data_IF_478244673727
#
_entry.id   IF_478244673727
#
_cell.length_a   1.000
_cell.length_b   1.000
_cell.length_c   1.000
_cell.angle_alpha   90.00
_cell.angle_beta   90.00
_cell.angle_gamma   90.00
#
_symmetry.space_group_name_H-M   'P 1'
#
loop_
_entity.id
_entity.type
_entity.pdbx_description
1 polymer ?
#
# COMPACT_ATOMS: atom_id res chain seq x y z
N UNK A 1 -0.57 -4.14 11.67
CA UNK A 1 -0.48 -5.11 10.76
C UNK A 1 -1.87 -6.05 10.81
N UNK A 2 -3.05 -6.86 9.80
CA UNK A 2 -3.98 -7.16 9.70
C UNK A 2 -4.59 -8.74 9.68
N UNK A 3 -5.36 -9.09 10.71
CA UNK A 3 -5.96 -10.33 11.26
C UNK A 3 -7.60 -10.51 11.87
N UNK A 4 -8.19 -11.56 11.77
CA UNK A 4 -8.14 -12.57 10.78
C UNK A 4 -9.16 -12.83 9.88
N UNK A 5 -8.99 -12.57 8.52
CA UNK A 5 -9.85 -13.32 6.95
C UNK A 5 -8.81 -14.23 6.57
N UNK A 6 -8.86 -14.80 5.13
CA UNK A 6 -7.89 -15.77 4.64
C UNK A 6 -6.97 -14.69 4.06
N UNK A 7 -6.54 -13.32 4.01
CA UNK A 7 -6.23 -12.34 3.64
C UNK A 7 -5.10 -11.68 4.66
N UNK A 8 -3.88 -11.60 4.60
CA UNK A 8 -3.27 -10.66 5.62
C UNK A 8 -2.15 -9.98 4.63
N UNK A 9 -1.82 -8.55 4.91
CA UNK A 9 -1.01 -7.28 4.40
C UNK A 9 -0.31 -6.96 5.89
N UNK A 10 1.17 -6.67 5.54
CA UNK A 10 1.80 -6.29 6.61
C UNK A 10 2.21 -5.20 5.90
N UNK A 11 1.69 -3.89 6.58
CA UNK A 11 2.08 -2.46 6.65
C UNK A 11 3.30 -1.81 7.17
N UNK A 12 4.60 -1.98 7.43
CA UNK A 12 5.57 -0.89 8.35
C UNK A 12 4.94 0.54 7.69
N UNK A 13 3.95 0.99 8.31
CA UNK A 13 3.50 1.97 9.04
C UNK A 13 4.33 3.63 7.68
N UNK A 14 2.96 3.87 6.58
CA UNK A 14 2.44 4.74 6.28
C UNK A 14 0.61 5.06 6.53
N UNK A 15 0.38 5.77 7.10
CA UNK A 15 -0.89 5.79 7.78
C UNK A 15 -1.94 6.60 7.36
N UNK A 16 -2.55 6.76 6.40
CA UNK A 16 -3.63 7.73 5.62
C UNK A 16 -4.64 7.61 6.91
N UNK A 17 -5.66 8.98 7.67
CA UNK A 17 -6.48 9.34 7.60
C UNK A 17 -7.19 10.11 7.07
N UNK A 18 -8.58 9.37 6.53
CA UNK A 18 -9.61 9.86 5.51
C UNK A 18 -10.90 10.11 6.20
N UNK A 19 -11.65 11.37 5.90
CA UNK A 19 -13.37 10.92 6.26
C UNK A 19 -13.27 10.51 4.85
N UNK A 20 -14.65 9.26 5.02
CA UNK A 20 -15.23 8.53 3.69
C UNK A 20 -15.89 9.31 2.46
N UNK A 21 -15.11 9.44 1.69
CA UNK A 21 -15.58 9.60 0.09
C UNK A 21 -16.68 9.35 -0.53
N UNK A 22 -17.43 9.98 -0.74
CA UNK A 22 -18.77 9.16 -1.37
C UNK A 22 -18.33 8.12 -2.65
N UNK A 23 -18.79 7.11 -2.65
CA UNK A 23 -18.41 5.79 -4.07
C UNK A 23 -17.33 5.74 -4.54
N UNK A 24 -17.33 4.27 -5.19
CA UNK A 24 -15.92 4.67 -5.62
C UNK A 24 -16.26 5.38 -7.36
N UNK A 25 -15.42 6.21 -7.91
CA UNK A 25 -15.50 6.88 -8.74
C UNK A 25 -14.60 5.62 -10.21
N UNK A 26 -15.44 5.09 -10.95
CA UNK A 26 -14.49 4.35 -11.93
C UNK A 26 -13.59 5.23 -12.47
N UNK A 27 -12.46 4.16 -12.80
CA UNK A 27 -11.12 4.47 -13.51
C UNK A 27 -11.73 5.53 -14.97
N UNK A 28 -11.38 6.73 -15.57
CA UNK A 28 -11.58 7.36 -16.50
C UNK A 28 -11.54 6.37 -17.58
N UNK A 29 -12.15 6.31 -18.76
CA UNK A 29 -11.93 4.99 -19.75
C UNK A 29 -11.03 6.08 -20.66
N UNK A 30 -9.92 6.09 -20.52
CA UNK A 30 -8.80 6.41 -21.51
C UNK A 30 -8.35 4.84 -21.99
N UNK A 31 -8.37 4.65 -23.37
CA UNK A 31 -8.62 3.18 -24.04
C UNK A 31 -7.93 2.39 -23.41
N UNK A 32 -8.49 1.38 -22.15
CA UNK A 32 -7.79 0.51 -21.37
C UNK A 32 -8.33 -0.81 -22.06
N UNK A 33 -7.83 -1.96 -22.58
CA UNK A 33 -7.43 -3.03 -22.86
C UNK A 33 -7.24 -3.95 -21.98
N UNK A 34 -7.95 -5.29 -21.70
CA UNK A 34 -7.84 -6.00 -20.51
C UNK A 34 -7.44 -7.48 -21.54
N UNK A 35 -6.25 -7.47 -21.22
CA UNK A 35 -5.38 -8.64 -21.90
C UNK A 35 -5.32 -10.20 -20.70
N UNK A 36 -5.63 -11.32 -20.99
CA UNK A 36 -5.33 -12.56 -20.05
C UNK A 36 -4.28 -13.00 -20.84
N UNK A 37 -3.46 -13.32 -20.00
CA UNK A 37 -1.95 -14.05 -20.36
C UNK A 37 -2.49 -15.28 -21.15
N UNK A 38 -1.87 -15.62 -22.22
CA UNK A 38 -1.67 -16.81 -22.87
C UNK A 38 -0.03 -17.01 -22.57
N UNK A 39 0.08 -18.57 -23.04
CA UNK A 39 1.49 -18.92 -22.51
C UNK A 39 2.90 -17.53 -23.46
N UNK A 40 2.58 -16.74 -23.65
CA UNK A 40 3.32 -15.93 -24.20
C UNK A 40 3.76 -14.70 -23.20
N UNK A 41 2.89 -14.37 -22.34
CA UNK A 41 2.79 -13.20 -21.48
C UNK A 41 2.57 -13.67 -20.01
N UNK A 42 3.51 -14.41 -19.41
CA UNK A 42 3.46 -14.48 -17.95
C UNK A 42 3.73 -13.62 -16.79
N UNK A 43 2.89 -12.77 -16.00
CA UNK A 43 3.54 -11.73 -15.14
C UNK A 43 4.29 -12.77 -14.17
N UNK A 44 5.64 -12.47 -13.81
CA UNK A 44 6.60 -12.48 -13.30
C UNK A 44 6.94 -11.75 -11.70
N UNK A 45 6.58 -11.88 -10.62
CA UNK A 45 7.27 -11.28 -9.53
C UNK A 45 8.03 -11.87 -8.46
N UNK A 46 9.31 -11.68 -8.73
CA UNK A 46 10.52 -12.30 -8.53
C UNK A 46 10.64 -13.83 -8.89
N UNK A 47 10.71 -14.31 -8.15
CA UNK A 47 10.65 -16.32 -8.63
C UNK A 47 9.17 -16.42 -8.96
N UNK A 48 7.78 -16.04 -8.43
CA UNK A 48 6.15 -16.15 -8.89
C UNK A 48 6.07 -16.42 -10.31
N UNK A 49 6.07 -17.70 -11.06
CA UNK A 49 5.68 -17.09 -12.36
C UNK A 49 4.01 -17.57 -12.29
N UNK A 50 3.46 -16.53 -12.11
CA UNK A 50 1.85 -16.08 -12.17
C UNK A 50 1.22 -16.57 -13.42
N UNK A 51 0.12 -18.00 -13.91
CA UNK A 51 -0.48 -18.30 -14.68
C UNK A 51 -1.93 -17.34 -14.82
N UNK A 52 -2.42 -17.26 -16.21
CA UNK A 52 -3.92 -17.02 -16.24
C UNK A 52 -4.17 -15.60 -15.94
N UNK A 53 -2.85 -14.81 -15.49
CA UNK A 53 -3.84 -13.72 -14.66
C UNK A 53 -4.12 -12.41 -15.91
N UNK A 54 -5.71 -11.67 -15.43
CA UNK A 54 -5.35 -10.89 -16.27
C UNK A 54 -4.87 -9.68 -16.24
N UNK A 55 -4.66 -8.92 -17.09
CA UNK A 55 -4.09 -7.34 -16.57
C UNK A 55 -4.38 -6.15 -17.77
N UNK A 56 -4.67 -4.97 -17.21
CA UNK A 56 -4.71 -4.08 -18.05
C UNK A 56 -3.80 -3.35 -19.04
N UNK A 57 -4.18 -3.29 -20.03
CA UNK A 57 -2.86 -2.32 -21.00
C UNK A 57 -3.44 -1.20 -21.29
N UNK A 58 -2.67 -0.30 -20.70
CA UNK A 58 -3.01 1.67 -21.17
C UNK A 58 -2.75 1.46 -22.49
N UNK A 59 -2.91 1.93 -23.47
CA UNK A 59 -2.91 2.32 -24.75
C UNK A 59 -2.45 3.76 -25.03
N UNK A 60 -3.44 4.80 -24.11
CA UNK A 60 -3.38 6.35 -23.73
C UNK A 60 -3.57 6.41 -22.49
N UNK A 61 -2.78 7.68 -21.83
CA UNK A 61 -2.48 8.21 -20.67
C UNK A 61 -2.29 9.56 -20.83
N UNK A 62 -3.54 10.68 -20.50
CA UNK A 62 -3.58 11.96 -20.60
C UNK A 62 -3.51 12.52 -19.62
N UNK A 63 -2.97 11.90 -18.50
CA UNK A 63 -3.21 12.49 -17.09
C UNK A 63 -1.74 13.35 -16.82
N UNK A 64 -1.52 14.46 -15.93
CA UNK A 64 -0.40 14.96 -15.60
C UNK A 64 0.22 13.98 -14.96
N UNK A 65 -0.76 13.32 -14.06
CA UNK A 65 -0.24 12.18 -12.65
C UNK A 65 0.95 11.00 -13.67
N UNK A 66 0.75 10.60 -15.52
CA UNK A 66 1.41 9.76 -15.78
C UNK A 66 2.73 10.02 -16.26
N UNK A 67 2.53 11.81 -16.86
CA UNK A 67 3.62 12.56 -17.51
C UNK A 67 4.55 12.21 -16.54
N UNK A 68 4.77 12.55 -15.25
CA UNK A 68 6.04 12.41 -14.79
C UNK A 68 5.63 11.38 -13.86
N UNK A 69 5.49 10.41 -14.36
CA UNK A 69 5.44 9.05 -13.03
C UNK A 69 6.94 8.43 -13.55
N UNK A 70 7.50 7.79 -12.51
CA UNK A 70 8.69 7.00 -12.34
C UNK A 70 8.42 5.70 -12.19
N UNK A 71 7.34 5.17 -12.64
CA UNK A 71 6.65 3.70 -12.65
C UNK A 71 5.97 3.49 -13.90
N UNK A 72 6.43 2.19 -14.57
CA UNK A 72 5.83 2.29 -16.05
C UNK A 72 3.73 1.33 -15.63
N UNK A 73 3.73 0.78 -14.44
CA UNK A 73 2.57 0.50 -14.43
C UNK A 73 2.15 0.40 -12.44
N UNK A 74 1.34 -0.27 -12.67
CA UNK A 74 0.56 -0.57 -11.20
C UNK A 74 0.19 -2.42 -11.14
N UNK A 75 1.04 -2.47 -9.65
CA UNK A 75 0.30 -4.13 -9.02
C UNK A 75 -0.39 -3.88 -8.31
N UNK A 76 -1.66 -4.07 -8.09
CA UNK A 76 -2.79 -4.07 -6.94
C UNK A 76 -2.66 -5.08 -6.23
N UNK A 77 -2.66 -4.81 -5.43
CA UNK A 77 -2.76 -5.95 -3.45
C UNK A 77 -3.97 -5.53 -3.21
N UNK A 78 -5.15 -4.94 -3.58
CA UNK A 78 -6.14 -4.72 -3.27
C UNK A 78 -7.13 -5.94 -2.88
N UNK A 79 -8.37 -5.43 -2.53
CA UNK A 79 -9.44 -6.87 -2.31
C UNK A 79 -10.56 -7.01 -3.94
N UNK A 80 -10.42 -8.39 -4.27
CA UNK A 80 -11.94 -8.63 -5.76
C UNK A 80 -12.62 -7.91 -5.57
N UNK A 81 -13.25 -6.82 -4.49
CA UNK A 81 -14.20 -6.04 -4.61
C UNK A 81 -13.78 -4.57 -5.45
N UNK A 82 -12.64 -4.46 -5.31
CA UNK A 82 -11.80 -3.49 -6.36
C UNK A 82 -11.33 -3.57 -7.69
N UNK A 83 -11.55 -5.04 -7.59
CA UNK A 83 -10.97 -5.41 -9.40
C UNK A 83 -11.86 -5.11 -10.27
N UNK A 84 -11.74 -5.19 -11.67
CA UNK A 84 -12.45 -5.16 -12.77
C UNK A 84 -13.63 -6.08 -12.74
N UNK A 85 -14.59 -6.19 -12.65
CA UNK A 85 -15.44 -7.08 -13.04
C UNK A 85 -15.09 -8.46 -13.49
N UNK A 86 -15.37 -9.66 -13.31
CA UNK A 86 -14.75 -10.92 -13.86
C UNK A 86 -13.51 -11.41 -14.14
N UNK A 87 -12.63 -10.44 -13.52
CA UNK A 87 -11.08 -10.39 -13.08
C UNK A 87 -10.61 -10.63 -11.74
N UNK A 88 -9.69 -11.44 -11.78
CA UNK A 88 -9.02 -12.10 -10.55
C UNK A 88 -7.68 -11.46 -10.23
N UNK A 89 -7.59 -10.69 -8.77
CA UNK A 89 -6.31 -9.88 -7.95
C UNK A 89 -5.18 -10.53 -8.78
N UNK A 90 -4.21 -9.89 -8.36
CA UNK A 90 -2.64 -11.29 -9.05
C UNK A 90 -2.43 -11.74 -7.07
N UNK A 91 -2.85 -11.70 -6.39
CA UNK A 91 -2.60 -12.01 -5.20
C UNK A 91 -3.30 -13.11 -4.91
N UNK A 92 -4.76 -13.12 -5.10
CA UNK A 92 -5.85 -14.53 -5.29
C UNK A 92 -5.21 -15.32 -5.83
N UNK A 93 -4.89 -14.89 -7.41
CA UNK A 93 -4.12 -16.24 -8.25
C UNK A 93 -2.91 -16.61 -7.91
N UNK A 94 -1.88 -16.02 -7.49
CA UNK A 94 -0.69 -16.66 -6.35
C UNK A 94 -1.44 -17.24 -4.96
N UNK A 95 -1.95 -17.13 -4.13
CA UNK A 95 -2.65 -18.25 -3.53
C UNK A 95 -3.54 -19.58 -4.03
N UNK A 96 -4.46 -19.21 -4.78
CA UNK A 96 -4.97 -20.08 -5.45
C UNK A 96 -4.77 -21.04 -6.82
N UNK A 97 -3.19 -20.36 -7.07
CA UNK A 97 -2.04 -21.27 -7.62
C UNK A 97 -0.99 -22.02 -6.58
N UNK A 98 -1.09 -21.83 -5.28
CA UNK A 98 -0.37 -22.37 -4.02
C UNK A 98 0.94 -21.87 -4.34
N UNK A 99 1.28 -20.76 -5.02
CA UNK A 99 2.83 -20.30 -4.99
C UNK A 99 3.54 -19.66 -4.11
N UNK A 100 2.63 -19.42 -3.08
CA UNK A 100 3.21 -19.03 -1.41
C UNK A 100 3.21 -19.85 -0.08
N UNK A 101 3.91 -20.32 0.11
CA UNK A 101 3.54 -20.94 1.93
C UNK A 101 2.38 -20.41 2.47
N UNK A 102 2.64 -19.16 2.96
CA UNK A 102 1.62 -18.46 3.40
C UNK A 102 0.67 -17.30 3.11
N UNK A 103 -0.65 -17.27 3.15
CA UNK A 103 -1.52 -15.84 2.48
C UNK A 103 -1.10 -14.77 2.75
N UNK A 104 -0.04 -14.32 3.15
CA UNK A 104 0.03 -12.84 3.76
C UNK A 104 1.37 -12.20 2.80
N UNK A 105 1.35 -10.74 2.74
CA UNK A 105 2.68 -10.21 2.00
C UNK A 105 2.82 -9.09 2.92
N UNK A 106 4.15 -8.30 2.67
CA UNK A 106 4.65 -7.86 3.79
C UNK A 106 5.30 -6.26 2.79
N UNK A 107 5.64 -5.31 2.89
CA UNK A 107 6.66 -4.50 2.52
C UNK A 107 7.51 -3.91 4.02
N UNK A 108 9.06 -3.72 3.30
CA UNK A 108 9.76 -2.66 4.39
C UNK A 108 10.41 -1.63 3.10
N UNK A 109 10.59 -0.64 3.65
CA UNK A 109 10.04 0.46 2.84
C UNK A 109 11.55 1.28 3.42
N UNK A 110 12.25 1.54 3.02
CA UNK A 110 13.46 2.04 3.06
C UNK A 110 13.57 3.48 2.96
N UNK A 111 14.25 4.13 3.95
CA UNK A 111 14.66 5.54 3.34
C UNK A 111 15.94 5.99 2.68
N UNK A 112 16.82 4.60 2.28
CA UNK A 112 18.22 4.45 2.25
C UNK A 112 18.35 3.91 0.82
N UNK A 113 18.74 4.18 0.03
CA UNK A 113 19.35 3.84 -1.38
C UNK A 113 19.99 2.83 -1.30
N UNK A 114 21.18 2.54 -0.76
CA UNK A 114 21.40 1.28 -0.95
C UNK A 114 21.27 -0.10 -0.64
N UNK A 115 20.50 -0.27 1.01
CA UNK A 115 19.70 -1.15 1.18
C UNK A 115 18.14 -1.10 0.36
N UNK A 116 17.86 -0.71 -0.08
CA UNK A 116 16.57 -0.54 -1.21
C UNK A 116 15.06 -1.05 -0.19
N UNK A 117 13.83 -0.57 -0.41
CA UNK A 117 12.36 -1.38 -0.71
C UNK A 117 12.46 -2.47 -0.46
N UNK A 118 11.64 -3.41 0.15
CA UNK A 118 11.36 -4.82 -0.64
C UNK A 118 9.97 -4.99 0.04
N UNK A 119 9.57 -6.05 -0.80
CA UNK A 119 7.95 -6.35 -0.73
C UNK A 119 8.38 -8.09 -0.54
N UNK A 120 8.03 -8.59 0.52
CA UNK A 120 7.47 -9.99 0.43
C UNK A 120 6.48 -10.38 -0.03
N UNK A 121 6.29 -11.85 -0.54
CA UNK A 121 5.11 -12.61 -0.49
C UNK A 121 5.21 -14.09 0.27
N UNK A 122 4.20 -14.60 0.65
CA UNK A 122 4.03 -16.11 1.78
C UNK A 122 4.63 -15.80 2.68
N UNK A 123 5.05 -14.69 3.40
CA UNK A 123 5.92 -14.46 4.89
C UNK A 123 6.44 -13.15 5.19
N UNK A 124 7.06 -13.42 6.19
CA UNK A 124 7.70 -12.03 6.46
C UNK A 124 9.39 -12.41 6.75
N UNK A 125 10.22 -11.44 6.44
CA UNK A 125 11.17 -12.08 6.92
C UNK A 125 11.89 -11.22 8.10
N UNK A 126 12.05 -12.19 9.69
CA UNK A 126 12.47 -11.26 11.05
C UNK A 126 13.58 -10.69 10.78
N UNK A 127 14.30 -10.38 9.76
CA UNK A 127 15.31 -9.40 10.23
C UNK A 127 14.72 -8.17 9.38
N UNK A 128 13.64 -7.51 9.39
CA UNK A 128 13.19 -6.36 8.72
C UNK A 128 12.14 -5.51 9.50
N UNK A 129 12.11 -6.04 11.07
CA UNK A 129 11.31 -5.79 11.80
C UNK A 129 12.25 -6.04 13.59
N UNK A 130 11.52 -5.55 14.90
CA UNK A 130 11.98 -5.91 15.72
C UNK A 130 10.84 -5.85 16.63
N UNK A 131 10.89 -6.54 17.95
CA UNK A 131 9.81 -7.03 18.50
C UNK A 131 8.57 -7.76 18.05
N UNK A 132 7.47 -7.56 18.58
CA UNK A 132 6.63 -8.21 18.10
C UNK A 132 5.46 -7.77 17.22
N UNK A 133 5.25 -8.70 15.81
CA UNK A 133 4.13 -8.36 14.99
C UNK A 133 3.08 -7.77 15.60
N UNK A 134 2.49 -6.61 15.27
CA UNK A 134 0.55 -6.44 16.14
C UNK A 134 -0.13 -6.58 14.56
N UNK A 135 -1.57 -7.10 15.00
CA UNK A 135 -2.62 -7.20 14.11
C UNK A 135 -3.39 -6.33 14.21
N UNK A 136 -4.46 -6.54 13.62
CA UNK A 136 -5.66 -5.11 13.77
C UNK A 136 -6.12 -5.52 12.67
N UNK A 137 -7.73 -5.83 13.16
CA UNK A 137 -8.68 -6.53 12.39
C UNK A 137 -9.04 -5.30 11.04
N UNK A 138 -9.71 -6.00 9.89
CA UNK A 138 -9.59 -4.76 9.22
C UNK A 138 -10.96 -4.34 9.66
N UNK A 139 -11.44 -2.71 9.22
CA UNK A 139 -12.79 -2.23 9.10
C UNK A 139 -14.05 -2.75 7.86
N UNK A 140 -13.48 -3.33 7.19
CA UNK A 140 -13.85 -3.60 5.98
C UNK A 140 -12.98 -4.20 4.87
N UNK A 141 -13.63 -5.24 3.99
CA UNK A 141 -12.56 -5.84 3.03
C UNK A 141 -12.99 -5.66 1.55
N UNK A 142 -12.66 -4.10 1.10
CA UNK A 142 -12.58 -3.24 -0.04
C UNK A 142 -10.75 -2.60 0.08
N UNK A 143 -11.12 -1.89 1.24
CA UNK A 143 -9.18 -1.67 1.25
C UNK A 143 -8.44 -2.07 1.94
N UNK A 144 -7.17 -2.00 2.27
CA UNK A 144 -6.54 -2.21 3.55
C UNK A 144 -6.75 -1.45 4.56
N UNK A 145 -8.28 -1.27 4.80
CA UNK A 145 -8.64 -0.21 5.98
C UNK A 145 -9.02 -0.51 7.45
N UNK A 146 -8.03 -0.08 8.08
CA UNK A 146 -8.25 -0.02 9.63
C UNK A 146 -8.82 0.91 10.35
N UNK A 147 -9.72 0.29 11.31
CA UNK A 147 -10.13 1.07 12.63
C UNK A 147 -8.91 2.03 13.15
N UNK A 148 -8.68 3.47 13.14
CA UNK A 148 -7.68 4.08 13.75
C UNK A 148 -8.81 5.05 15.18
N UNK A 149 -8.15 4.49 16.30
CA UNK A 149 -8.94 5.52 17.62
C UNK A 149 -8.69 7.11 18.10
N UNK A 150 -7.00 7.39 17.37
CA UNK A 150 -6.77 8.69 18.02
C UNK A 150 -5.36 8.75 17.19
N UNK A 151 -5.33 10.34 16.49
CA UNK A 151 -3.89 10.72 16.10
C UNK A 151 -3.71 11.52 17.31
N UNK A 152 -2.50 11.83 17.54
CA UNK A 152 -1.50 12.33 18.47
C UNK A 152 -0.04 12.92 18.28
N UNK A 153 0.16 14.53 18.47
CA UNK A 153 1.80 14.98 18.59
C UNK A 153 2.22 15.28 19.26
N UNK A 154 3.22 14.80 19.83
CA UNK A 154 3.63 15.29 20.82
C UNK A 154 2.53 14.30 21.89
N UNK A 155 2.57 15.07 23.61
CA UNK A 155 1.26 14.48 24.38
C UNK A 155 -0.21 15.59 23.62
N UNK A 156 0.15 16.27 22.42
CA UNK A 156 -1.34 16.68 21.81
C UNK A 156 -2.14 16.02 21.07
N UNK A 157 -3.50 15.93 21.60
CA UNK A 157 -4.42 15.19 20.64
C UNK A 157 -4.74 16.54 18.74
N UNK A 158 -4.90 16.07 18.06
CA UNK A 158 -4.39 16.37 16.65
C UNK A 158 -5.69 15.87 16.04
N UNK A 159 -6.08 14.63 15.89
CA UNK A 159 -7.38 14.01 15.13
C UNK A 159 -8.30 12.89 15.73
N UNK A 160 -8.83 12.03 14.96
CA UNK A 160 -9.71 11.33 15.12
C UNK A 160 -10.48 11.64 16.41
N UNK A 161 -10.82 12.25 16.90
CA UNK A 161 -12.08 12.35 18.69
C UNK A 161 -12.71 11.25 18.93
N UNK A 162 -13.45 10.56 17.65
CA UNK A 162 -14.80 9.45 17.60
C UNK A 162 -14.12 8.77 16.99
N UNK A 163 -12.89 8.24 16.99
CA UNK A 163 -12.23 7.20 15.95
C UNK A 163 -12.23 7.36 13.97
N UNK A 164 -11.91 7.19 13.70
CA UNK A 164 -11.61 7.06 12.46
C UNK A 164 -11.28 5.95 11.36
N UNK A 165 -11.80 6.05 10.55
CA UNK A 165 -11.00 4.75 9.29
C UNK A 165 -9.71 5.32 8.84
N UNK A 166 -8.43 4.63 8.64
CA UNK A 166 -7.62 4.29 7.99
C UNK A 166 -7.18 3.58 7.04
N UNK A 167 -6.28 3.83 5.72
CA UNK A 167 -6.20 3.19 4.60
C UNK A 167 -4.78 3.02 4.08
N UNK A 168 -4.33 1.75 4.67
CA UNK A 168 -2.90 1.45 4.59
C UNK A 168 -2.75 1.26 2.89
N UNK A 169 -2.25 2.45 2.25
CA UNK A 169 -2.21 2.53 1.05
C UNK A 169 -0.18 3.08 0.55
N UNK A 170 0.30 1.65 -0.03
CA UNK A 170 1.77 1.54 -0.90
C UNK A 170 1.94 2.44 -1.42
N UNK A 171 1.07 3.11 -2.39
CA UNK A 171 0.99 3.21 -4.12
C UNK A 171 0.83 4.71 -3.86
N UNK A 172 0.87 5.40 -2.38
CA UNK A 172 0.55 6.97 -2.37
C UNK A 172 1.99 7.24 -1.58
N UNK A 173 2.54 8.23 -1.67
CA UNK A 173 3.67 8.80 -1.04
C UNK A 173 3.81 9.51 0.03
N UNK A 174 2.33 10.53 0.42
CA UNK A 174 1.79 10.78 1.16
C UNK A 174 1.07 10.70 2.13
N UNK A 175 1.00 11.33 3.39
CA UNK A 175 -0.15 11.30 4.52
C UNK A 175 -1.20 12.32 4.06
N UNK A 176 -2.26 11.47 3.80
CA UNK A 176 -3.72 12.38 3.16
C UNK A 176 -5.08 12.03 4.51
N UNK A 177 -5.27 13.34 4.56
CA UNK A 177 -6.48 13.18 5.47
C UNK A 177 -7.36 14.66 5.31
N UNK A 178 -8.54 14.55 6.51
CA UNK A 178 -9.43 15.67 6.29
C UNK A 178 -8.82 17.27 6.81
N UNK A 179 -8.98 18.03 5.30
CA UNK A 179 -7.93 19.13 5.29
C UNK A 179 -8.04 20.00 6.63
N UNK A 180 -8.90 20.21 7.73
CA UNK A 180 -8.81 20.93 9.06
C UNK A 180 -7.77 19.87 9.95
N UNK A 181 -7.83 18.64 9.89
CA UNK A 181 -6.60 18.21 10.72
C UNK A 181 -5.13 18.06 10.76
N UNK A 182 -5.51 17.89 9.04
CA UNK A 182 -4.16 18.03 8.36
C UNK A 182 -3.59 19.66 8.95
N UNK A 183 -4.30 20.91 8.29
CA UNK A 183 -4.04 22.10 9.07
C UNK A 183 -3.36 21.80 10.54
N UNK A 184 -3.95 21.68 11.26
CA UNK A 184 -3.76 21.15 12.66
C UNK A 184 -2.59 20.70 13.15
N UNK A 185 -1.82 19.21 12.20
CA UNK A 185 -0.94 18.38 12.32
C UNK A 185 0.23 19.44 12.06
N UNK A 186 0.05 20.44 10.66
CA UNK A 186 1.16 21.40 10.13
C UNK A 186 1.34 22.25 11.07
N UNK A 187 0.49 23.06 11.97
CA UNK A 187 0.50 24.00 13.02
C UNK A 187 1.42 23.49 14.33
N UNK A 188 1.80 21.89 14.66
CA UNK A 188 2.32 21.35 15.26
C UNK A 188 3.76 21.22 15.06
N UNK A 189 4.38 21.06 13.87
CA UNK A 189 5.51 20.83 13.36
C UNK A 189 6.26 22.30 13.15
N UNK A 190 7.51 22.12 13.93
CA UNK A 190 8.13 23.35 13.56
C UNK A 190 8.77 23.24 12.48
N UNK A 191 8.91 24.82 11.60
CA UNK A 191 9.50 25.02 10.53
C UNK A 191 8.75 24.56 8.59
N UNK A 192 7.36 24.81 9.23
CA UNK A 192 6.63 24.54 8.23
C UNK A 192 6.07 25.93 7.70
N UNK A 193 6.23 26.13 6.74
CA UNK A 193 6.23 27.48 5.93
C UNK A 193 4.99 27.60 5.82
N UNK A 194 4.41 29.14 5.41
CA UNK A 194 3.27 29.73 5.34
C UNK A 194 2.50 29.18 3.73
N UNK A 195 3.56 28.85 2.84
CA UNK A 195 3.62 28.72 0.90
C UNK A 195 3.21 26.97 1.35
N UNK A 196 3.83 26.36 2.56
CA UNK A 196 3.64 24.99 2.45
C UNK A 196 2.10 24.61 2.96
N UNK A 197 1.42 25.72 3.88
CA UNK A 197 0.22 25.37 4.40
C UNK A 197 -0.81 25.68 3.34
N UNK A 198 -0.55 26.43 2.80
CA UNK A 198 -1.82 26.76 1.48
C UNK A 198 -1.62 25.60 0.41
N UNK A 199 -0.60 25.17 0.20
CA UNK A 199 -0.59 23.89 -0.90
C UNK A 199 -1.32 22.71 -0.17
N UNK A 200 -0.87 22.12 1.00
CA UNK A 200 -1.37 21.01 1.85
C UNK A 200 -2.45 21.09 2.20
N UNK A 201 -3.26 22.42 2.50
CA UNK A 201 -4.80 22.76 2.75
C UNK A 201 -5.32 22.87 1.56
N UNK A 202 -5.05 23.16 -0.06
CA UNK A 202 -5.77 22.45 -0.64
C UNK A 202 -5.55 20.65 -1.29
N UNK A 203 -4.60 20.38 -0.67
CA UNK A 203 -4.40 18.89 -1.13
C UNK A 203 -4.72 17.92 -0.14
N UNK A 204 -4.88 18.33 1.09
CA UNK A 204 -5.21 17.85 2.47
C UNK A 204 -4.23 16.55 2.24
N UNK A 205 -2.80 16.94 1.95
CA UNK A 205 -1.83 15.89 1.69
C UNK A 205 -0.36 16.32 2.70
N UNK A 206 0.57 15.75 3.58
CA UNK A 206 1.29 15.71 3.71
C UNK A 206 2.50 15.02 3.97
N UNK A 207 3.89 15.46 4.16
CA UNK A 207 4.90 13.88 4.16
C UNK A 207 5.62 14.51 5.75
N UNK A 208 5.32 12.79 5.76
CA UNK A 208 6.15 11.95 7.22
C UNK A 208 7.37 11.35 6.58
N UNK A 209 8.04 11.58 8.10
CA UNK A 209 9.46 10.27 8.14
C UNK A 209 8.98 9.73 9.15
N UNK A 210 9.66 8.36 8.95
CA UNK A 210 9.20 7.40 9.50
C UNK A 210 10.77 6.95 10.23
N UNK A 211 10.59 6.57 11.79
CA UNK A 211 11.92 6.38 12.46
C UNK A 211 12.79 5.39 11.54
N UNK A 212 14.45 5.62 11.63
CA UNK A 212 15.34 4.62 11.36
C UNK A 212 15.62 3.29 11.67
N UNK A 213 16.01 2.63 10.67
CA UNK A 213 15.97 0.67 11.31
C UNK A 213 17.55 0.35 10.14
N UNK A 214 18.83 0.56 10.65
CA UNK A 214 19.90 0.42 10.15
C UNK A 214 20.33 -1.50 10.21
N UNK A 215 19.52 -2.14 9.01
CA UNK A 215 19.53 -3.47 9.22
C UNK A 215 19.73 -3.63 7.47
N UNK A 216 20.97 -4.40 6.92
CA UNK A 216 21.07 -4.89 5.78
C UNK A 216 20.34 -6.29 6.49
N UNK A 217 19.55 -6.75 5.22
CA UNK A 217 19.09 -8.19 5.51
C UNK A 217 19.50 -8.89 3.87
N UNK A 218 20.48 -9.81 4.20
CA UNK A 218 20.61 -10.93 3.10
C UNK A 218 19.81 -11.65 3.07
N UNK A 219 19.03 -11.82 2.04
CA UNK A 219 18.18 -13.06 1.64
C UNK A 219 18.63 -14.29 2.14
N UNK A 220 18.55 -15.42 2.91
CA UNK A 220 18.66 -16.59 2.76
C UNK A 220 17.32 -17.29 1.94
N UNK A 221 18.01 -17.95 0.94
CA UNK A 221 17.04 -18.83 0.03
C UNK A 221 15.64 -19.33 1.11
N UNK A 222 14.58 -19.23 0.80
CA UNK A 222 13.55 -19.29 1.57
C UNK A 222 12.86 -20.84 1.01
N UNK A 223 13.82 -21.45 0.05
CA UNK A 223 13.13 -22.83 -0.28
C UNK A 223 14.37 -23.94 -0.05
N UNK A 224 13.64 -24.76 0.75
CA UNK A 224 13.94 -25.97 1.55
C UNK A 224 15.49 -26.33 -0.44
N UNK A 225 16.38 -26.72 -0.16
CA UNK A 225 16.91 -27.47 -1.04
C UNK A 225 16.36 -28.62 -1.80
N UNK A 226 15.56 -28.81 -2.81
CA UNK A 226 15.08 -30.14 -2.91
C UNK A 226 16.16 -31.10 -3.19
N UNK A 227 16.66 -32.43 -2.33
CA UNK A 227 16.68 -33.67 -2.22
C UNK A 227 16.27 -34.67 -2.75
#
# INVERSE_FOLDING_TARGET
MIKPGPRQALALCKLMASPCPPTPQPIPSSASQTVTSEQTLLPQVGDLIIKNQAFGISLAEDDMVFENAVFDGVLGLGYPSLALEGTTPIFDTIMNQSLISEPVFAFYLSTETEAGSVVMFGGVLDCYYKGDLKWVPLSQTQYWQIPLDRITIKPKFVACKRRCQAILDTGTSSLTGPRRQVYNIHKLIPGYYLQDLVKDQATGSFRGSSQKQDKVCQPRSLFPDSM
#
